data_IF_095389858873
#
_entry.id   IF_095389858873
#
_cell.length_a   1.000
_cell.length_b   1.000
_cell.length_c   1.000
_cell.angle_alpha   90.00
_cell.angle_beta   90.00
_cell.angle_gamma   90.00
#
_symmetry.space_group_name_H-M   'P 1'
#
loop_
_entity.id
_entity.type
_entity.pdbx_description
1 polymer ?
#
# COMPACT_ATOMS: atom_id res chain seq x y z
N UNK A 1 -12.11 6.83 -6.07
CA UNK A 1 -12.62 5.87 -6.94
C UNK A 1 -13.14 4.55 -5.96
N UNK A 2 -14.28 3.81 -6.75
CA UNK A 2 -13.87 2.44 -6.44
C UNK A 2 -13.16 1.33 -6.92
N UNK A 3 -13.36 -0.02 -6.41
CA UNK A 3 -12.82 -0.58 -7.20
C UNK A 3 -12.05 -1.13 -8.68
N UNK A 4 -13.65 -0.84 -9.29
CA UNK A 4 -13.73 -1.15 -10.83
C UNK A 4 -13.09 0.35 -11.57
N UNK A 5 -13.24 1.19 -11.37
CA UNK A 5 -12.86 2.54 -11.30
C UNK A 5 -11.30 2.22 -11.68
N UNK A 6 -10.87 1.97 -10.33
CA UNK A 6 -8.99 1.77 -9.83
C UNK A 6 -8.86 0.71 -10.70
N UNK A 7 -9.00 -0.35 -11.25
CA UNK A 7 -8.90 -1.39 -11.83
C UNK A 7 -8.99 -1.25 -13.64
N UNK A 8 -9.94 -0.40 -13.91
CA UNK A 8 -9.88 0.24 -15.20
C UNK A 8 -8.82 1.04 -15.79
N UNK A 9 -8.55 2.11 -14.59
CA UNK A 9 -7.64 3.08 -14.85
C UNK A 9 -6.32 2.59 -15.04
N UNK A 10 -5.51 1.46 -13.99
CA UNK A 10 -4.99 0.91 -13.93
C UNK A 10 -4.49 -0.06 -15.27
N UNK A 11 -5.54 -1.02 -16.28
CA UNK A 11 -5.84 -1.37 -16.74
C UNK A 11 -5.22 -0.64 -18.30
N UNK A 12 -5.88 0.59 -18.01
CA UNK A 12 -5.29 1.41 -19.48
C UNK A 12 -4.33 2.48 -19.21
N UNK A 13 -3.23 2.53 -18.46
CA UNK A 13 -2.36 3.09 -18.18
C UNK A 13 -0.61 1.92 -17.88
N UNK A 14 -1.12 0.73 -17.37
CA UNK A 14 -0.48 -0.17 -17.00
C UNK A 14 0.86 -0.58 -18.02
N UNK A 15 1.95 -1.19 -17.66
CA UNK A 15 3.25 -1.90 -18.48
C UNK A 15 3.23 -2.92 -17.88
N UNK A 16 3.78 -3.49 -18.51
CA UNK A 16 4.24 -5.07 -17.98
C UNK A 16 4.80 -5.49 -17.04
N UNK A 17 5.26 -4.63 -16.56
CA UNK A 17 6.47 -4.78 -15.58
C UNK A 17 6.04 -3.94 -14.45
N UNK A 18 5.34 -2.83 -14.58
CA UNK A 18 4.23 -2.40 -13.67
C UNK A 18 3.71 -2.50 -11.97
N UNK A 19 3.52 -3.89 -12.28
CA UNK A 19 3.02 -4.62 -11.12
C UNK A 19 3.80 -6.20 -11.54
N UNK A 20 3.84 -6.69 -10.14
CA UNK A 20 4.48 -8.14 -9.58
C UNK A 20 3.60 -9.28 -10.34
N UNK A 21 2.53 -8.95 -10.49
CA UNK A 21 1.06 -10.09 -10.52
C UNK A 21 0.90 -10.63 -9.05
N UNK A 22 -0.69 -10.85 -9.22
CA UNK A 22 -1.27 -11.13 -8.03
C UNK A 22 -1.14 -12.48 -7.04
N UNK A 23 -1.17 -12.73 -5.92
CA UNK A 23 -0.53 -13.31 -4.97
C UNK A 23 -1.87 -14.46 -4.39
N UNK A 24 -1.42 -15.21 -4.25
CA UNK A 24 -2.38 -16.22 -3.41
C UNK A 24 -2.90 -16.06 -2.06
N UNK A 25 -4.06 -16.59 -1.36
CA UNK A 25 -4.35 -16.60 -0.03
C UNK A 25 -3.50 -17.09 1.05
N UNK A 26 -2.57 -17.98 0.50
CA UNK A 26 -1.71 -18.73 1.55
C UNK A 26 -0.38 -17.74 1.58
N UNK A 27 -0.48 -16.92 0.83
CA UNK A 27 0.80 -15.77 0.73
C UNK A 27 -0.07 -14.65 1.24
N UNK A 28 -0.90 -13.98 1.20
CA UNK A 28 -1.47 -12.98 2.47
C UNK A 28 -1.47 -13.59 3.28
N UNK A 29 -2.24 -14.90 3.91
CA UNK A 29 -1.66 -15.25 4.77
C UNK A 29 -0.58 -15.14 5.84
N UNK A 30 0.45 -15.33 4.94
CA UNK A 30 2.11 -15.61 5.98
C UNK A 30 2.38 -13.77 5.82
N UNK A 31 2.13 -12.89 5.13
CA UNK A 31 1.78 -11.70 5.59
C UNK A 31 1.50 -10.99 6.76
N UNK A 32 -0.03 -11.79 6.90
CA UNK A 32 -0.72 -11.21 8.17
C UNK A 32 -0.40 -12.09 9.29
N UNK A 33 0.36 -13.57 9.01
CA UNK A 33 1.23 -13.60 10.30
C UNK A 33 2.12 -13.32 10.81
N UNK A 34 2.54 -12.69 9.86
CA UNK A 34 4.06 -12.73 10.20
C UNK A 34 4.54 -11.17 10.87
N UNK A 35 3.12 -10.33 10.30
CA UNK A 35 2.97 -8.45 11.32
C UNK A 35 2.36 -9.11 12.00
N UNK A 36 1.29 -9.71 12.33
CA UNK A 36 0.69 -10.55 13.60
C UNK A 36 -0.73 -9.20 13.50
N UNK A 37 -1.20 -8.99 12.26
CA UNK A 37 -1.97 -8.29 11.52
C UNK A 37 -3.44 -9.10 10.88
N UNK A 38 -4.04 -8.20 11.06
CA UNK A 38 -5.35 -8.25 9.65
C UNK A 38 -5.74 -7.13 8.94
N UNK A 39 -5.17 -7.58 7.51
CA UNK A 39 -5.12 -7.01 6.34
C UNK A 39 -6.58 -6.00 6.01
N UNK A 40 -7.01 -4.97 5.96
CA UNK A 40 -8.27 -4.85 5.30
C UNK A 40 -8.48 -5.13 4.06
N UNK A 41 -9.68 -5.14 3.38
CA UNK A 41 -10.29 -6.37 2.25
C UNK A 41 -9.56 -4.97 0.94
N UNK A 42 -9.84 -4.23 1.02
CA UNK A 42 -9.00 -3.19 0.07
C UNK A 42 -7.64 -3.18 -0.26
N UNK A 43 -6.46 -3.44 0.39
CA UNK A 43 -5.31 -3.95 0.13
C UNK A 43 -5.34 -5.58 0.17
N UNK A 44 -6.33 -6.73 0.37
CA UNK A 44 -5.70 -8.04 0.04
C UNK A 44 -6.46 -8.14 -1.01
N UNK A 45 -7.31 -7.03 -2.08
CA UNK A 45 -7.53 -7.23 -3.04
C UNK A 45 -6.59 -6.85 -4.15
N UNK A 46 -5.98 -5.95 -3.58
CA UNK A 46 -4.36 -5.43 -4.28
C UNK A 46 -3.48 -6.26 -4.32
N UNK A 47 -3.31 -7.10 -3.26
CA UNK A 47 -2.16 -8.12 -3.34
C UNK A 47 -2.63 -9.19 -4.27
N UNK A 48 -3.87 -9.81 -4.39
CA UNK A 48 -4.44 -10.63 -4.84
C UNK A 48 -4.63 -10.29 -6.26
N UNK A 49 -4.42 -9.32 -6.61
CA UNK A 49 -5.04 -8.62 -8.18
C UNK A 49 -3.30 -8.63 -8.54
N UNK A 50 -2.32 -7.51 -7.99
CA UNK A 50 -1.15 -7.11 -8.61
C UNK A 50 0.39 -7.84 -7.66
N UNK A 51 -0.01 -7.88 -6.56
CA UNK A 51 0.96 -8.51 -5.82
C UNK A 51 1.65 -6.93 -5.41
N UNK A 52 2.47 -6.02 -5.61
CA UNK A 52 3.40 -5.13 -5.70
C UNK A 52 3.20 -4.04 -6.63
N UNK A 53 3.54 -3.14 -6.56
CA UNK A 53 3.85 -2.27 -7.71
C UNK A 53 3.63 -0.87 -7.61
N UNK A 54 3.15 -0.11 -9.10
CA UNK A 54 1.87 1.08 -9.28
C UNK A 54 2.59 1.21 -10.47
N UNK A 55 2.09 2.79 -10.52
CA UNK A 55 2.30 3.87 -11.95
C UNK A 55 3.04 4.89 -11.59
N UNK A 56 3.59 5.26 -12.72
CA UNK A 56 3.95 6.88 -12.64
C UNK A 56 4.57 7.33 -11.41
N UNK A 57 5.46 6.81 -11.07
CA UNK A 57 6.60 6.27 -10.41
C UNK A 57 5.90 6.46 -8.71
N UNK A 58 4.61 5.96 -8.46
CA UNK A 58 3.83 5.77 -7.70
C UNK A 58 4.11 3.96 -7.13
N UNK A 59 4.96 3.42 -5.87
CA UNK A 59 5.33 2.26 -5.74
C UNK A 59 4.51 1.67 -4.24
N UNK A 60 3.71 0.44 -4.80
CA UNK A 60 3.16 0.43 -3.53
C UNK A 60 3.72 -1.12 -3.22
N UNK A 61 4.03 -1.26 -2.18
CA UNK A 61 4.40 -2.14 -1.31
C UNK A 61 3.75 -3.49 -1.00
N UNK A 62 3.72 -4.60 -0.89
CA UNK A 62 3.24 -5.96 -0.88
C UNK A 62 4.19 -7.21 -1.12
N UNK A 63 3.83 -8.01 -2.19
CA UNK A 63 4.38 -9.29 -1.98
C UNK A 63 4.67 -9.75 -3.97
N UNK A 64 5.78 -9.18 -4.22
CA UNK A 64 6.64 -9.01 -5.15
C UNK A 64 7.41 -10.64 -5.78
N UNK A 65 7.94 -10.45 -7.09
CA UNK A 65 8.39 -11.95 -7.88
C UNK A 65 8.99 -12.67 -6.94
N UNK A 66 9.03 -13.79 -6.52
CA UNK A 66 10.08 -14.88 -5.70
C UNK A 66 9.37 -14.99 -4.47
N UNK A 67 7.74 -14.68 -3.92
CA UNK A 67 7.76 -14.43 -2.59
C UNK A 67 8.53 -13.36 -1.92
N UNK A 68 8.92 -12.59 -2.27
CA UNK A 68 9.64 -11.50 -1.97
C UNK A 68 8.63 -10.48 -0.96
N UNK A 69 8.22 -10.48 0.54
CA UNK A 69 7.39 -9.22 0.81
C UNK A 69 8.16 -8.29 1.23
N UNK A 70 7.87 -7.23 -0.08
CA UNK A 70 8.38 -5.81 0.44
C UNK A 70 7.76 -5.47 1.27
N UNK A 71 6.13 -5.36 1.69
CA UNK A 71 5.36 -5.15 2.81
C UNK A 71 5.79 -5.62 4.21
N UNK A 72 6.46 -6.92 4.11
CA UNK A 72 6.59 -7.16 5.43
C UNK A 72 7.91 -6.62 5.78
N UNK A 73 9.14 -6.92 5.29
CA UNK A 73 10.53 -6.32 5.16
C UNK A 73 10.53 -4.74 5.53
N UNK A 74 9.96 -3.50 4.64
CA UNK A 74 9.69 -2.70 4.83
C UNK A 74 9.12 -2.39 6.44
N UNK A 75 8.22 -3.10 6.59
CA UNK A 75 7.02 -2.68 8.44
C UNK A 75 7.88 -3.23 9.42
N UNK A 76 8.78 -4.50 9.11
CA UNK A 76 9.84 -4.57 10.41
C UNK A 76 10.43 -3.63 10.35
N UNK A 77 11.27 -3.03 9.62
CA UNK A 77 12.29 -2.15 9.42
C UNK A 77 11.46 -0.83 10.21
N UNK A 78 10.74 -0.31 9.95
CA UNK A 78 10.19 1.07 10.70
C UNK A 78 9.52 0.28 12.08
N UNK A 79 9.14 -0.61 12.31
CA UNK A 79 8.98 -1.26 13.68
C UNK A 79 10.76 -0.72 14.32
N UNK A 80 11.37 -1.42 13.65
CA UNK A 80 12.79 -1.01 14.28
C UNK A 80 12.84 0.25 14.88
N UNK A 81 11.94 1.02 14.30
CA UNK A 81 12.01 2.60 14.91
C UNK A 81 11.13 2.97 15.23
N UNK A 82 10.46 1.71 16.32
CA UNK A 82 9.26 2.72 16.96
C UNK A 82 8.43 2.44 16.19
N UNK A 83 8.37 2.46 15.80
CA UNK A 83 6.49 2.39 14.64
C UNK A 83 5.90 1.80 15.34
N UNK A 84 4.74 1.42 15.69
CA UNK A 84 3.59 0.74 16.65
C UNK A 84 3.65 -0.50 15.41
N UNK A 85 2.89 -1.78 16.30
CA UNK A 85 2.86 -3.14 15.37
C UNK A 85 1.84 -2.74 14.68
N UNK A 86 0.32 -2.17 15.17
CA UNK A 86 -0.98 -1.47 14.85
C UNK A 86 -0.40 -0.77 13.00
N UNK A 87 0.49 -0.95 13.03
CA UNK A 87 0.69 0.22 11.12
C UNK A 87 1.50 -1.13 10.52
N UNK A 88 1.28 -0.88 9.27
CA UNK A 88 1.76 -1.79 8.00
C UNK A 88 2.01 -0.78 7.15
N UNK A 89 3.41 -0.53 6.24
CA UNK A 89 3.84 0.55 5.58
C UNK A 89 3.44 -0.11 3.94
N UNK A 90 2.83 0.31 3.67
CA UNK A 90 1.78 0.48 2.02
C UNK A 90 2.99 0.96 0.76
N UNK A 91 3.73 1.83 1.11
CA UNK A 91 4.40 3.04 0.54
C UNK A 91 5.92 3.72 1.26
N UNK A 92 7.12 3.79 1.09
CA UNK A 92 7.90 3.91 1.44
C UNK A 92 8.59 5.37 0.66
N UNK A 93 7.98 6.47 1.07
CA UNK A 93 7.99 7.84 0.65
C UNK A 93 9.56 8.58 0.94
N UNK A 94 10.53 7.76 1.22
CA UNK A 94 11.86 8.52 2.12
C UNK A 94 11.82 8.84 3.42
N UNK A 95 11.01 10.42 3.59
CA UNK A 95 11.20 10.87 4.81
C UNK A 95 9.72 10.24 5.84
N UNK A 96 8.82 9.98 5.22
CA UNK A 96 7.61 9.54 5.17
C UNK A 96 7.40 7.87 4.73
N UNK A 97 6.33 7.53 5.62
CA UNK A 97 5.91 6.05 5.32
C UNK A 97 4.15 6.28 4.86
N UNK A 98 3.77 6.43 3.88
CA UNK A 98 1.89 5.74 4.25
C UNK A 98 2.11 4.41 4.72
N UNK A 99 0.91 4.44 5.46
CA UNK A 99 0.81 3.18 6.73
C UNK A 99 -0.68 2.86 6.51
N UNK A 100 -0.88 1.39 6.49
CA UNK A 100 -2.87 0.99 7.18
C UNK A 100 -2.76 1.38 8.32
N UNK A 101 -3.58 1.81 9.34
CA UNK A 101 -3.64 2.24 10.77
C UNK A 101 -4.73 0.99 10.87
N UNK A 102 -4.04 -0.60 11.46
CA UNK A 102 -4.82 -1.69 11.85
C UNK A 102 -5.43 -1.42 12.85
N UNK A 103 -5.62 0.02 13.48
CA UNK A 103 -5.94 -0.16 15.09
C UNK A 103 -7.25 0.49 15.14
N UNK A 104 -7.22 1.00 13.66
CA UNK A 104 -8.50 2.07 13.21
C UNK A 104 -9.43 1.47 12.45
N UNK A 105 -9.72 -0.06 12.63
CA UNK A 105 -10.72 -1.04 11.45
C UNK A 105 -12.34 -0.87 11.75
N UNK A 106 -12.36 -0.53 10.48
CA UNK A 106 -14.43 -0.49 10.63
C UNK A 106 -14.60 -0.93 9.66
N UNK A 107 -15.59 -2.12 9.22
CA UNK A 107 -16.29 -2.90 8.15
C UNK A 107 -14.77 -3.72 7.20
N UNK A 108 -14.28 -4.17 7.86
CA UNK A 108 -12.76 -4.62 7.36
C UNK A 108 -12.09 -3.55 6.36
N UNK A 109 -12.38 -2.44 6.57
CA UNK A 109 -11.43 -1.19 6.02
C UNK A 109 -10.76 -0.57 7.44
N UNK A 110 -9.58 0.08 6.92
CA UNK A 110 -8.83 1.26 8.01
C UNK A 110 -8.15 2.65 7.19
N UNK A 111 -8.38 3.32 7.85
CA UNK A 111 -7.30 4.86 7.44
C UNK A 111 -5.74 4.37 6.89
N UNK A 112 -5.90 5.11 6.08
CA UNK A 112 -4.14 5.51 6.12
C UNK A 112 -3.70 6.71 6.42
N UNK A 113 -2.15 6.60 6.76
CA UNK A 113 -1.92 7.90 7.63
C UNK A 113 -0.49 8.04 7.24
N UNK A 114 0.08 9.16 7.50
CA UNK A 114 1.91 9.27 7.12
C UNK A 114 2.61 9.02 8.27
N UNK A 115 3.48 8.49 8.39
CA UNK A 115 4.36 8.01 9.44
C UNK A 115 6.07 8.87 9.29
N UNK A 116 6.19 9.63 9.95
CA UNK A 116 7.54 10.24 9.89
C UNK A 116 8.89 10.09 10.45
N UNK A 117 9.80 9.43 9.63
CA UNK A 117 10.95 9.21 10.56
C UNK A 117 11.54 9.68 11.36
N UNK A 118 11.17 10.74 11.56
CA UNK A 118 12.15 11.67 12.26
C UNK A 118 11.23 11.90 13.88
N UNK A 119 9.80 12.39 13.29
CA UNK A 119 8.91 12.75 14.33
C UNK A 119 8.51 11.34 14.56
N UNK A 120 7.99 10.44 14.45
CA UNK A 120 6.81 9.41 14.49
C UNK A 120 5.68 9.59 13.25
N UNK A 121 4.35 9.15 14.26
CA UNK A 121 3.04 8.91 14.06
C UNK A 121 2.33 11.11 13.58
N UNK A 122 2.37 11.16 12.63
CA UNK A 122 1.56 12.31 11.95
C UNK A 122 0.07 11.94 12.40
N UNK A 123 -0.61 13.11 13.43
CA UNK A 123 -1.97 12.68 13.11
C UNK A 123 -3.36 12.83 12.17
N UNK A 124 -1.98 13.44 11.07
CA UNK A 124 -2.79 12.93 9.93
C UNK A 124 -3.33 12.28 8.70
N UNK A 125 -4.53 11.88 8.93
CA UNK A 125 -5.01 10.59 8.12
C UNK A 125 -5.46 11.41 6.71
N UNK A 126 -4.64 10.40 5.83
CA UNK A 126 -4.17 10.65 4.20
C UNK A 126 -5.76 10.37 3.94
N UNK A 127 -5.95 9.16 3.98
CA UNK A 127 -7.23 8.51 3.41
C UNK A 127 -8.26 7.55 4.57
N UNK A 128 -9.06 7.32 4.05
CA UNK A 128 -10.38 6.81 4.73
C UNK A 128 -10.02 4.65 4.86
N UNK A 129 -9.39 4.80 3.08
CA UNK A 129 -9.04 3.34 3.16
C UNK A 129 -8.08 3.48 1.76
N UNK A 130 -7.57 2.29 2.13
CA UNK A 130 -6.67 2.17 0.42
C UNK A 130 -7.11 2.50 -0.55
N UNK A 131 -8.46 2.06 -1.35
CA UNK A 131 -8.95 2.20 -2.63
C UNK A 131 -9.30 4.28 -2.88
N UNK A 132 -9.59 4.67 -1.67
CA UNK A 132 -9.32 6.23 -1.64
C UNK A 132 -7.79 7.07 -2.12
N UNK A 133 -6.85 6.09 -1.05
CA UNK A 133 -5.53 6.19 -1.13
C UNK A 133 -4.99 6.22 -2.19
N UNK A 134 -4.88 4.42 -2.96
CA UNK A 134 -4.63 4.24 -4.27
C UNK A 134 -4.89 4.91 -5.23
N UNK A 135 -6.27 5.47 -5.20
CA UNK A 135 -6.48 6.75 -6.61
C UNK A 135 -5.84 7.56 -6.40
N UNK A 136 -6.17 8.35 -5.46
CA UNK A 136 -5.14 9.68 -5.25
C UNK A 136 -4.05 9.54 -5.39
N UNK A 137 -3.37 8.77 -5.40
CA UNK A 137 -1.71 8.57 -5.32
C UNK A 137 -1.96 8.54 -6.92
N UNK A 138 -2.72 7.68 -7.50
CA UNK A 138 -2.65 7.62 -8.85
C UNK A 138 -2.61 8.73 -9.50
N UNK A 139 -3.84 9.01 -9.12
CA UNK A 139 -4.37 10.58 -9.95
C UNK A 139 -3.10 11.54 -10.31
N UNK A 140 -2.95 11.97 -9.26
CA UNK A 140 -1.76 12.98 -8.60
C UNK A 140 -0.76 12.58 -9.22
N UNK A 141 -0.30 11.37 -9.17
CA UNK A 141 1.18 10.75 -9.79
C UNK A 141 1.00 11.26 -11.43
N UNK A 142 -0.42 10.77 -11.95
CA UNK A 142 -0.70 11.20 -13.40
C UNK A 142 -0.55 12.34 -13.95
N UNK A 143 -1.21 13.41 -13.14
CA UNK A 143 -1.05 14.42 -13.37
C UNK A 143 0.26 15.73 -13.60
N UNK A 144 0.99 15.22 -12.31
CA UNK A 144 3.05 15.41 -12.70
C UNK A 144 2.90 14.58 -13.81
N UNK A 145 2.83 13.25 -14.07
CA UNK A 145 3.70 13.05 -15.58
C UNK A 145 3.59 13.52 -16.66
N UNK A 146 2.10 14.23 -16.39
CA UNK A 146 1.51 14.58 -17.87
C UNK A 146 2.28 15.95 -17.81
N UNK A 147 2.42 16.82 -17.38
CA UNK A 147 3.47 18.29 -17.27
C UNK A 147 4.45 18.26 -17.80
N UNK A 148 5.34 17.06 -17.23
CA UNK A 148 6.54 16.59 -18.17
C UNK A 148 6.84 16.51 -19.49
N UNK A 149 5.98 16.77 -20.41
CA UNK A 149 5.78 16.29 -22.12
C UNK A 149 4.90 17.66 -22.64
#
# INVERSE_FOLDING_TARGET
MNKEEITNFIKEYREIDDFTGGVNESQIYAVQYRLSVELPDSYKWFLNTYGSGGLFGVDILGVGKSNIASVVIVTEGYRGLEMSDNLVVIEDAGEYAYCLDISHMENNECPIIAWNKQGGLDDYRTAKNFYEFLSQRLIDAKEVWGEEF
#
